data_IF_402845890742
#
_entry.id   IF_402845890742
#
_cell.length_a   1.000
_cell.length_b   1.000
_cell.length_c   1.000
_cell.angle_alpha   90.00
_cell.angle_beta   90.00
_cell.angle_gamma   90.00
#
_symmetry.space_group_name_H-M   'P 1'
#
loop_
_entity.id
_entity.type
_entity.pdbx_description
1 polymer ?
#
# COMPACT_ATOMS: atom_id res chain seq x y z
N UNK A 1 -31.40 24.29 -25.28
CA UNK A 1 -30.51 23.96 -24.34
C UNK A 1 -31.06 24.24 -22.90
N UNK A 2 -31.51 23.18 -22.22
CA UNK A 2 -31.63 23.38 -20.98
C UNK A 2 -30.42 22.75 -19.63
N UNK A 3 -30.30 23.75 -18.62
CA UNK A 3 -29.03 23.76 -18.46
C UNK A 3 -28.79 22.74 -17.16
N UNK A 4 -27.81 22.12 -16.96
CA UNK A 4 -27.55 21.51 -15.44
C UNK A 4 -28.64 21.44 -14.61
N UNK A 5 -29.12 20.59 -14.35
CA UNK A 5 -30.13 20.47 -13.08
C UNK A 5 -29.53 21.19 -11.79
N UNK A 6 -28.93 22.33 -11.48
CA UNK A 6 -28.88 22.58 -10.16
C UNK A 6 -29.39 22.01 -8.93
N UNK A 7 -29.10 20.94 -8.19
CA UNK A 7 -29.99 20.46 -6.92
C UNK A 7 -30.23 21.58 -5.67
N UNK A 8 -29.21 22.88 -6.05
CA UNK A 8 -29.76 23.91 -4.97
C UNK A 8 -31.09 24.50 -5.52
N UNK A 9 -31.07 24.87 -6.81
CA UNK A 9 -32.46 24.78 -7.12
C UNK A 9 -33.67 23.98 -6.90
N UNK A 10 -33.71 23.18 -7.09
CA UNK A 10 -34.63 21.67 -6.59
C UNK A 10 -34.86 21.86 -5.21
N UNK A 11 -33.68 22.37 -4.10
CA UNK A 11 -34.57 22.01 -3.03
C UNK A 11 -34.70 23.52 -2.62
N UNK A 12 -34.42 25.13 -3.14
CA UNK A 12 -34.86 25.83 -2.67
C UNK A 12 -36.70 25.61 -3.61
N UNK A 13 -37.31 25.19 -4.45
CA UNK A 13 -38.17 25.15 -5.02
C UNK A 13 -39.00 23.99 -4.10
N UNK A 14 -38.19 22.89 -3.68
CA UNK A 14 -39.36 21.70 -2.69
C UNK A 14 -39.72 22.81 -1.27
N UNK A 15 -38.78 23.42 -0.65
CA UNK A 15 -39.22 24.41 0.65
C UNK A 15 -39.85 25.32 0.27
N UNK A 16 -40.07 25.70 -0.76
CA UNK A 16 -41.00 26.98 -1.39
C UNK A 16 -42.84 26.38 -1.27
N UNK A 17 -42.86 24.94 -2.00
CA UNK A 17 -44.23 24.29 -2.27
C UNK A 17 -44.47 24.18 -0.54
N UNK A 18 -43.35 23.46 0.08
CA UNK A 18 -43.69 23.39 1.44
C UNK A 18 -44.18 24.19 2.80
N UNK A 19 -43.58 25.53 2.57
CA UNK A 19 -44.25 27.22 2.75
C UNK A 19 -45.09 27.19 2.65
N UNK A 20 -45.56 27.36 0.76
CA UNK A 20 -46.74 28.03 0.34
C UNK A 20 -47.78 26.48 -0.34
N UNK A 21 -48.85 26.00 0.58
CA UNK A 21 -49.33 24.93 -0.39
C UNK A 21 -50.14 25.28 -1.31
N UNK A 22 -50.92 26.43 -1.92
CA UNK A 22 -51.05 26.69 -2.77
C UNK A 22 -50.25 26.99 -4.24
N UNK A 23 -48.95 27.06 -4.17
CA UNK A 23 -48.12 26.80 -5.06
C UNK A 23 -48.37 25.55 -5.58
N UNK A 24 -48.72 25.47 -6.91
CA UNK A 24 -48.35 24.19 -7.78
C UNK A 24 -47.01 24.06 -7.89
N UNK A 25 -46.56 22.77 -8.62
CA UNK A 25 -45.46 22.22 -8.87
C UNK A 25 -45.05 22.47 -10.33
N UNK A 26 -45.83 22.62 -10.90
CA UNK A 26 -45.26 23.91 -12.27
C UNK A 26 -44.83 25.32 -11.74
N UNK A 27 -45.78 25.80 -10.99
CA UNK A 27 -45.34 27.46 -10.83
C UNK A 27 -44.08 27.31 -10.16
N UNK A 28 -43.58 26.56 -8.78
CA UNK A 28 -42.45 26.06 -8.92
C UNK A 28 -41.23 26.06 -9.38
N UNK A 29 -41.89 25.30 -10.33
CA UNK A 29 -40.42 24.68 -11.30
C UNK A 29 -40.33 25.97 -12.49
N UNK A 30 -41.44 26.96 -12.47
CA UNK A 30 -41.27 28.24 -13.43
C UNK A 30 -40.60 29.27 -12.54
N UNK A 31 -40.10 29.74 -11.80
CA UNK A 31 -40.21 30.69 -10.08
C UNK A 31 -38.14 30.51 -10.42
N UNK A 32 -38.01 28.95 -9.78
CA UNK A 32 -36.93 28.46 -9.46
C UNK A 32 -36.44 28.23 -10.86
N UNK A 33 -36.69 28.21 -12.08
CA UNK A 33 -35.88 27.26 -13.26
C UNK A 33 -35.54 26.23 -13.47
N UNK A 34 -36.23 25.19 -12.74
CA UNK A 34 -36.02 23.77 -12.90
C UNK A 34 -36.76 23.23 -13.54
N UNK A 35 -36.20 22.08 -14.28
CA UNK A 35 -37.30 21.04 -14.78
C UNK A 35 -38.50 20.57 -13.58
N UNK A 36 -39.73 20.88 -13.96
CA UNK A 36 -40.82 20.54 -13.58
C UNK A 36 -41.18 18.85 -13.30
N UNK A 37 -40.29 17.87 -14.18
CA UNK A 37 -40.32 16.45 -13.98
C UNK A 37 -39.40 16.06 -12.69
N UNK A 38 -38.17 16.62 -12.67
CA UNK A 38 -37.49 15.88 -11.72
C UNK A 38 -37.58 16.92 -10.67
N UNK A 39 -38.22 18.25 -10.37
CA UNK A 39 -39.20 18.54 -9.29
C UNK A 39 -39.91 17.53 -8.58
N UNK A 40 -41.09 17.08 -9.25
CA UNK A 40 -42.02 15.94 -9.22
C UNK A 40 -41.57 14.68 -8.94
N UNK A 41 -40.51 14.13 -9.64
CA UNK A 41 -39.41 13.33 -8.94
C UNK A 41 -38.91 13.15 -7.41
N UNK A 42 -38.37 14.48 -7.25
CA UNK A 42 -37.85 14.84 -5.95
C UNK A 42 -38.92 14.68 -4.64
N UNK A 43 -40.08 15.42 -5.16
CA UNK A 43 -41.28 15.11 -4.21
C UNK A 43 -41.63 14.41 -4.14
N UNK A 44 -41.93 13.73 -4.77
CA UNK A 44 -42.30 11.76 -4.66
C UNK A 44 -41.47 11.05 -4.04
N UNK A 45 -39.86 11.71 -3.14
CA UNK A 45 -39.17 10.56 -2.43
C UNK A 45 -37.81 10.12 -3.34
N UNK A 46 -37.72 10.70 -4.93
CA UNK A 46 -36.68 10.11 -5.59
C UNK A 46 -35.50 10.84 -5.45
N UNK A 47 -34.48 10.20 -5.02
CA UNK A 47 -32.96 10.70 -4.86
C UNK A 47 -32.43 10.97 -6.47
N UNK A 48 -31.10 12.19 -6.00
CA UNK A 48 -30.62 12.26 -7.48
C UNK A 48 -29.84 10.90 -7.49
N UNK A 49 -29.48 10.91 -8.78
CA UNK A 49 -28.94 9.77 -9.31
C UNK A 49 -27.48 9.96 -9.11
N UNK A 50 -26.76 11.09 -8.60
CA UNK A 50 -25.43 11.28 -8.27
C UNK A 50 -25.58 10.83 -6.34
N UNK A 51 -26.95 10.86 -5.79
CA UNK A 51 -27.08 10.51 -4.17
C UNK A 51 -26.58 8.91 -4.07
N UNK A 52 -27.35 8.45 -5.27
CA UNK A 52 -27.89 6.20 -5.55
C UNK A 52 -26.72 6.22 -5.18
N UNK A 53 -26.75 5.78 -4.25
CA UNK A 53 -25.93 4.39 -3.88
C UNK A 53 -25.96 3.33 -5.35
N UNK A 54 -24.65 3.24 -5.99
CA UNK A 54 -24.54 2.35 -7.09
C UNK A 54 -24.77 1.23 -6.17
N UNK A 55 -25.54 0.53 -7.34
CA UNK A 55 -26.39 -1.24 -6.70
C UNK A 55 -25.52 -2.32 -6.57
N UNK A 56 -23.74 -1.72 -7.41
CA UNK A 56 -22.69 -2.66 -7.11
C UNK A 56 -22.38 -2.21 -5.38
N UNK A 57 -22.63 -1.49 -5.03
CA UNK A 57 -21.99 -1.58 -3.37
C UNK A 57 -22.76 -2.34 -2.46
N UNK A 58 -22.34 -3.48 -1.85
CA UNK A 58 -22.77 -4.55 -1.02
C UNK A 58 -22.58 -3.44 0.65
N UNK A 59 -21.62 -3.33 0.83
CA UNK A 59 -21.80 -2.53 2.22
C UNK A 59 -22.08 -0.91 2.65
N UNK A 60 -22.43 -0.50 3.03
CA UNK A 60 -23.47 0.86 3.67
C UNK A 60 -21.63 1.49 4.15
N UNK A 61 -21.96 3.41 3.85
CA UNK A 61 -20.89 4.01 3.67
C UNK A 61 -20.17 3.81 5.54
N UNK A 62 -21.00 3.41 6.09
CA UNK A 62 -20.39 3.67 8.07
C UNK A 62 -19.50 1.81 7.77
N UNK A 63 -20.23 0.86 7.16
CA UNK A 63 -18.68 -0.10 7.10
C UNK A 63 -18.04 -0.60 6.58
N UNK A 64 -17.99 0.62 5.46
CA UNK A 64 -16.60 0.43 4.29
C UNK A 64 -15.76 1.95 4.92
N UNK A 65 -16.29 2.81 5.99
CA UNK A 65 -14.91 3.28 6.53
C UNK A 65 -14.91 3.09 7.76
N UNK A 66 -15.38 1.63 8.31
CA UNK A 66 -15.13 0.98 9.31
C UNK A 66 -13.66 0.08 9.29
N UNK A 67 -13.94 -0.88 7.91
CA UNK A 67 -13.04 -1.19 7.63
C UNK A 67 -11.63 -0.26 6.84
N UNK A 68 -11.79 0.75 6.47
CA UNK A 68 -10.70 1.67 6.14
C UNK A 68 -9.87 1.89 7.38
N UNK A 69 -10.79 2.51 8.39
CA UNK A 69 -9.84 2.99 9.97
C UNK A 69 -9.88 1.82 10.25
N UNK A 70 -10.22 0.39 9.88
CA UNK A 70 -9.14 -0.93 10.83
C UNK A 70 -8.34 -1.05 9.62
N UNK A 71 -8.09 -0.91 8.79
CA UNK A 71 -6.72 -1.30 8.14
C UNK A 71 -5.77 -0.46 8.03
N UNK A 72 -6.22 1.16 8.57
CA UNK A 72 -5.09 2.04 8.48
C UNK A 72 -4.62 1.55 9.72
N UNK A 73 -4.99 0.98 11.07
CA UNK A 73 -4.98 0.55 12.68
C UNK A 73 -3.85 -0.76 12.41
N UNK A 74 -4.49 -1.00 11.58
CA UNK A 74 -3.34 -2.24 11.07
C UNK A 74 -1.92 -2.22 10.40
N UNK A 75 -1.90 -1.42 9.93
CA UNK A 75 -0.81 -0.67 9.06
C UNK A 75 0.38 -0.15 9.92
N UNK A 76 -0.32 0.56 11.10
CA UNK A 76 0.42 1.93 12.21
C UNK A 76 1.12 0.28 12.95
N UNK A 77 0.40 -0.40 13.35
CA UNK A 77 1.18 -1.74 14.48
C UNK A 77 1.94 -2.24 12.92
N UNK A 78 2.69 -2.42 11.80
CA UNK A 78 3.72 -2.75 11.13
C UNK A 78 2.44 -4.30 11.14
N UNK A 79 1.27 -4.60 10.99
CA UNK A 79 0.17 -6.04 10.52
C UNK A 79 -0.56 -5.51 9.32
N UNK A 80 0.02 -4.90 8.10
CA UNK A 80 -0.73 -4.68 6.83
C UNK A 80 -2.13 -6.16 6.56
N UNK A 81 -3.01 -5.91 6.80
CA UNK A 81 -3.89 -6.97 5.80
C UNK A 81 -3.41 -7.54 4.59
N UNK A 82 -3.78 -8.54 4.01
CA UNK A 82 -3.81 -8.58 2.64
C UNK A 82 -5.01 -8.21 2.02
N UNK A 83 -5.37 -8.47 0.69
CA UNK A 83 -6.53 -8.01 -0.03
C UNK A 83 -7.80 -9.40 0.25
N UNK A 84 -7.16 -10.90 0.63
CA UNK A 84 -8.23 -11.99 1.45
C UNK A 84 -8.87 -11.51 2.57
N UNK A 85 -7.72 -11.05 3.56
CA UNK A 85 -8.37 -10.19 4.65
C UNK A 85 -9.19 -9.35 4.88
N UNK A 86 -8.87 -7.69 3.76
CA UNK A 86 -9.63 -7.03 3.47
C UNK A 86 -11.13 -7.74 3.14
N UNK A 87 -10.85 -9.02 2.41
CA UNK A 87 -12.45 -9.59 1.98
C UNK A 87 -13.26 -10.31 3.19
N UNK A 88 -12.13 -10.75 3.99
CA UNK A 88 -12.85 -11.78 5.07
C UNK A 88 -13.91 -10.71 5.88
N UNK A 89 -12.90 -9.31 6.11
CA UNK A 89 -13.58 -7.99 7.33
C UNK A 89 -14.87 -7.82 6.14
N UNK A 90 -15.18 -7.80 5.00
CA UNK A 90 -16.32 -7.47 4.56
C UNK A 90 -17.41 -8.77 4.72
N UNK A 91 -16.75 -9.64 4.33
CA UNK A 91 -17.70 -10.70 4.55
C UNK A 91 -18.11 -11.52 5.82
N UNK A 92 -17.64 -10.68 7.37
CA UNK A 92 -18.34 -10.73 8.08
C UNK A 92 -19.15 -9.86 9.31
N UNK A 93 -18.95 -8.58 8.39
CA UNK A 93 -19.83 -7.42 8.25
C UNK A 93 -21.39 -7.94 7.79
N UNK A 94 -21.00 -8.73 6.26
CA UNK A 94 -22.27 -8.89 5.70
C UNK A 94 -23.34 -10.29 6.15
N UNK A 95 -22.37 -10.78 6.76
CA UNK A 95 -22.66 -12.28 7.17
C UNK A 95 -23.64 -11.96 8.72
N UNK A 96 -22.96 -10.97 9.38
CA UNK A 96 -23.89 -10.48 10.81
C UNK A 96 -25.41 -9.71 10.16
N UNK A 97 -25.47 -10.06 8.89
CA UNK A 97 -26.87 -9.00 8.22
C UNK A 97 -27.82 -10.04 7.41
N UNK A 98 -27.21 -11.91 7.50
CA UNK A 98 -27.47 -12.39 6.62
C UNK A 98 -27.71 -12.13 4.89
N UNK A 99 -26.50 -11.38 4.83
CA UNK A 99 -26.21 -10.91 3.32
C UNK A 99 -25.26 -11.69 2.60
N UNK A 100 -25.53 -11.56 1.18
CA UNK A 100 -24.35 -12.55 0.42
C UNK A 100 -22.96 -11.79 0.39
N UNK A 101 -21.61 -13.07 0.22
CA UNK A 101 -20.76 -12.62 0.07
C UNK A 101 -20.05 -12.00 -1.11
N UNK A 102 -18.82 -11.18 -0.71
CA UNK A 102 -18.49 -10.09 -1.85
C UNK A 102 -17.73 -10.79 -2.60
N UNK A 103 -17.92 -10.44 -4.11
CA UNK A 103 -17.68 -11.43 -4.98
C UNK A 103 -15.30 -10.98 -5.23
N UNK A 104 -15.11 -11.96 -5.92
CA UNK A 104 -13.24 -12.29 -5.65
C UNK A 104 -12.65 -10.72 -6.23
N UNK A 105 -13.38 -10.00 -7.18
CA UNK A 105 -12.86 -8.61 -7.52
C UNK A 105 -13.34 -7.50 -6.64
N UNK A 106 -13.91 -7.71 -5.31
CA UNK A 106 -14.09 -6.89 -4.72
C UNK A 106 -13.52 -5.65 -3.73
N UNK A 107 -12.44 -6.75 -3.22
CA UNK A 107 -11.35 -5.92 -2.30
C UNK A 107 -10.56 -5.56 -3.30
N UNK A 108 -9.97 -6.02 -4.23
CA UNK A 108 -9.14 -5.06 -5.09
C UNK A 108 -10.38 -3.72 -5.90
N UNK A 109 -11.14 -3.54 -6.01
CA UNK A 109 -12.01 -2.57 -6.31
C UNK A 109 -12.35 -1.77 -5.04
N UNK A 110 -12.27 -2.42 -3.85
CA UNK A 110 -12.52 -1.36 -2.91
C UNK A 110 -10.83 -0.50 -2.01
N UNK A 111 -9.95 -1.51 -2.62
CA UNK A 111 -9.09 -0.26 -2.28
C UNK A 111 -8.81 1.19 -3.28
N UNK A 112 -8.98 0.50 -4.65
CA UNK A 112 -9.06 1.58 -5.91
C UNK A 112 -9.97 2.91 -5.62
N UNK A 113 -11.37 2.66 -4.70
CA UNK A 113 -12.18 3.32 -4.16
C UNK A 113 -11.69 4.79 -3.32
N UNK A 114 -10.76 4.17 -2.39
CA UNK A 114 -10.58 4.81 -1.17
C UNK A 114 -8.54 5.42 -1.71
N UNK A 115 -8.63 6.80 -1.94
CA UNK A 115 -7.17 6.97 -2.35
C UNK A 115 -6.28 7.07 -0.89
N UNK A 116 -6.85 6.72 0.67
CA UNK A 116 -6.05 7.12 1.67
C UNK A 116 -5.58 5.02 1.52
N UNK A 117 -5.93 4.40 0.88
CA UNK A 117 -5.19 2.82 0.75
C UNK A 117 -4.41 2.70 -0.57
N UNK A 118 -3.33 2.32 -0.39
CA UNK A 118 -2.97 1.38 -1.59
C UNK A 118 -2.01 0.22 -1.09
N UNK A 119 -2.02 -1.29 -2.51
CA UNK A 119 -1.41 -1.87 -2.85
C UNK A 119 0.15 -2.04 -2.95
N UNK A 120 0.95 -2.36 -1.97
CA UNK A 120 2.45 -2.46 -1.91
C UNK A 120 3.16 -3.68 -1.71
N UNK A 121 4.28 -4.02 -2.04
CA UNK A 121 4.78 -5.38 -1.90
C UNK A 121 5.39 -5.30 -0.99
N UNK A 122 5.19 -6.30 -0.02
CA UNK A 122 5.61 -6.61 1.44
C UNK A 122 7.33 -6.93 1.40
N UNK A 123 8.09 -6.14 1.85
CA UNK A 123 9.36 -6.62 1.85
C UNK A 123 9.81 -7.81 3.37
N UNK A 124 10.91 -9.15 3.15
CA UNK A 124 11.06 -10.15 4.18
C UNK A 124 11.35 -8.83 4.94
N UNK A 125 11.10 -8.73 6.32
CA UNK A 125 11.98 -8.10 7.49
C UNK A 125 12.16 -9.21 8.49
N UNK A 126 13.36 -9.20 8.52
CA UNK A 126 13.65 -10.18 9.89
C UNK A 126 13.22 -10.11 10.92
N UNK A 127 12.54 -10.84 11.95
CA UNK A 127 11.46 -10.73 13.08
C UNK A 127 12.71 -10.57 14.13
N UNK A 128 13.87 -11.40 14.32
CA UNK A 128 14.79 -11.50 15.08
C UNK A 128 15.27 -9.86 15.08
N UNK A 129 15.70 -9.14 13.97
CA UNK A 129 16.20 -7.87 13.68
C UNK A 129 14.64 -7.09 14.33
N UNK A 130 13.87 -7.18 14.41
CA UNK A 130 12.32 -6.00 14.23
C UNK A 130 12.74 -6.33 16.07
N UNK A 131 12.85 -7.41 16.85
CA UNK A 131 12.73 -7.79 18.17
C UNK A 131 14.11 -6.75 18.59
N UNK A 132 15.44 -6.83 18.63
CA UNK A 132 16.45 -6.46 18.64
C UNK A 132 16.40 -4.91 18.36
N UNK A 133 15.27 -3.82 17.58
CA UNK A 133 15.35 -3.08 17.69
C UNK A 133 14.69 -2.09 18.47
N UNK A 134 15.22 -2.41 19.85
CA UNK A 134 14.56 -1.27 20.89
C UNK A 134 15.29 0.26 20.45
N UNK A 135 14.14 0.95 20.33
CA UNK A 135 14.34 2.52 19.54
C UNK A 135 15.29 3.30 20.72
N UNK A 136 15.05 2.84 22.38
CA UNK A 136 15.36 3.87 23.26
C UNK A 136 17.25 3.27 23.41
N UNK A 137 17.47 1.68 22.82
CA UNK A 137 19.20 1.28 22.99
C UNK A 137 19.29 2.12 21.47
N UNK A 138 19.15 2.01 20.40
CA UNK A 138 19.61 2.33 19.36
C UNK A 138 20.04 3.91 19.16
N UNK A 139 19.06 4.20 20.12
CA UNK A 139 19.48 6.11 20.14
C UNK A 139 20.17 5.87 21.24
N UNK A 140 20.36 5.33 22.37
CA UNK A 140 22.10 5.35 23.14
C UNK A 140 23.12 4.98 23.17
N UNK A 141 22.90 4.20 22.01
CA UNK A 141 24.45 3.69 21.41
C UNK A 141 24.46 4.84 20.45
N UNK A 142 23.34 5.48 19.47
CA UNK A 142 23.99 6.63 18.62
C UNK A 142 24.89 7.62 19.71
N UNK A 143 24.45 7.73 20.27
CA UNK A 143 24.65 9.26 21.51
C UNK A 143 25.84 8.69 21.64
N UNK A 144 25.97 7.92 22.46
CA UNK A 144 27.41 7.30 23.21
C UNK A 144 28.81 7.08 21.88
N UNK A 145 28.38 6.59 20.34
CA UNK A 145 29.21 6.69 19.65
C UNK A 145 29.58 8.44 19.30
N UNK A 146 28.63 9.20 19.32
CA UNK A 146 29.06 10.56 18.78
C UNK A 146 29.72 11.49 19.92
N UNK A 147 28.90 10.81 20.93
CA UNK A 147 30.21 11.38 22.09
C UNK A 147 31.87 10.93 22.20
N UNK A 148 31.69 10.03 22.09
CA UNK A 148 33.28 9.39 21.83
C UNK A 148 33.94 10.20 20.43
N UNK A 149 33.53 9.89 19.22
CA UNK A 149 33.77 11.04 18.52
C UNK A 149 34.02 11.81 18.31
N UNK A 150 33.34 12.74 19.91
CA UNK A 150 33.69 14.65 19.80
C UNK A 150 34.55 14.50 20.54
N UNK A 151 34.86 13.34 21.65
CA UNK A 151 35.70 13.04 22.60
C UNK A 151 37.34 12.81 21.90
N UNK A 152 37.29 12.21 21.17
CA UNK A 152 38.84 11.78 20.71
C UNK A 152 38.97 12.52 19.28
N UNK A 153 38.67 13.25 18.68
CA UNK A 153 38.37 13.76 17.68
C UNK A 153 38.32 12.93 16.21
N UNK A 154 37.99 11.82 16.49
CA UNK A 154 37.74 11.17 15.08
C UNK A 154 37.35 11.54 14.18
N UNK A 155 37.91 11.54 13.20
CA UNK A 155 37.33 12.01 11.62
C UNK A 155 36.95 11.23 10.94
N UNK A 156 35.59 11.57 10.02
CA UNK A 156 35.01 10.67 9.14
C UNK A 156 35.62 9.44 8.35
N UNK A 157 36.81 9.72 8.12
CA UNK A 157 38.05 8.99 7.02
C UNK A 157 38.93 7.82 8.17
N UNK A 158 38.32 7.89 9.49
CA UNK A 158 38.77 7.08 10.70
C UNK A 158 38.13 5.67 10.59
N UNK A 159 36.30 6.29 10.23
CA UNK A 159 35.33 5.24 9.76
C UNK A 159 35.29 4.19 8.78
N UNK A 160 36.16 3.65 9.43
CA UNK A 160 36.04 1.58 8.26
C UNK A 160 34.74 0.95 8.96
N UNK A 161 33.85 0.59 7.70
CA UNK A 161 32.77 -0.34 7.90
C UNK A 161 33.68 -1.74 7.50
N UNK A 162 33.61 -2.58 8.00
CA UNK A 162 33.96 -4.01 7.99
C UNK A 162 33.09 -5.00 7.87
N UNK A 163 33.12 -6.27 6.62
CA UNK A 163 32.21 -6.92 6.78
C UNK A 163 32.47 -8.13 5.78
N UNK A 164 31.84 -9.66 6.38
CA UNK A 164 32.64 -11.14 5.99
C UNK A 164 31.51 -11.24 4.67
N UNK A 165 32.13 -11.38 3.76
CA UNK A 165 31.24 -11.75 2.44
C UNK A 165 31.77 -13.69 1.88
N UNK A 166 30.69 -14.55 2.18
CA UNK A 166 31.27 -15.94 1.58
C UNK A 166 31.11 -16.19 0.38
N UNK A 167 32.13 -16.60 -0.85
CA UNK A 167 32.16 -16.72 -1.58
C UNK A 167 32.41 -18.31 -2.27
N UNK A 168 31.16 -19.31 -2.55
CA UNK A 168 31.68 -20.23 -2.69
C UNK A 168 32.15 -20.80 -4.13
N UNK A 169 33.38 -21.15 -4.57
CA UNK A 169 34.38 -21.69 -5.89
C UNK A 169 33.70 -22.95 -6.29
N UNK A 170 33.56 -22.74 -7.83
CA UNK A 170 33.13 -23.63 -8.83
C UNK A 170 31.47 -23.28 -9.31
N UNK A 171 31.00 -22.55 -8.23
CA UNK A 171 29.14 -22.63 -8.61
C UNK A 171 29.78 -21.10 -9.62
N UNK A 172 29.33 -21.89 -11.02
CA UNK A 172 29.06 -20.94 -12.30
C UNK A 172 27.56 -20.70 -12.17
N UNK A 173 27.74 -19.33 -12.31
CA UNK A 173 26.06 -18.78 -12.24
C UNK A 173 25.69 -18.55 -13.31
N UNK A 174 23.86 -18.86 -14.01
CA UNK A 174 23.63 -18.77 -14.91
C UNK A 174 24.28 -17.36 -15.76
N UNK A 175 24.85 -17.40 -16.29
CA UNK A 175 25.22 -16.49 -17.47
C UNK A 175 25.18 -16.29 -18.84
N UNK A 176 25.36 -15.46 -19.86
CA UNK A 176 24.81 -15.95 -21.18
C UNK A 176 26.56 -16.11 -21.38
N UNK A 177 26.07 -17.37 -22.20
CA UNK A 177 26.82 -18.10 -23.23
C UNK A 177 27.14 -18.00 -24.47
N UNK A 178 28.31 -18.34 -25.10
CA UNK A 178 27.94 -18.08 -26.77
C UNK A 178 27.94 -19.66 -26.89
N UNK A 179 27.09 -20.33 -27.58
CA UNK A 179 26.26 -21.75 -27.83
C UNK A 179 26.36 -21.92 -29.29
N UNK A 180 26.35 -23.07 -29.76
CA UNK A 180 25.82 -23.50 -31.27
C UNK A 180 24.39 -22.96 -31.34
N UNK A 181 23.98 -22.66 -32.59
CA UNK A 181 22.67 -22.48 -32.72
C UNK A 181 21.87 -23.73 -33.08
N UNK A 182 22.39 -25.06 -33.33
CA UNK A 182 21.60 -26.55 -32.96
C UNK A 182 21.49 -27.00 -32.18
N UNK A 183 21.84 -26.13 -31.20
CA UNK A 183 21.92 -26.64 -29.73
C UNK A 183 20.18 -26.24 -28.81
N UNK A 184 19.44 -27.62 -28.89
CA UNK A 184 18.16 -27.31 -28.14
C UNK A 184 18.08 -27.61 -26.70
N UNK A 185 18.05 -26.33 -26.14
CA UNK A 185 18.04 -26.38 -24.71
C UNK A 185 18.96 -25.18 -23.78
N UNK A 186 18.82 -25.05 -22.31
CA UNK A 186 19.65 -24.60 -22.18
C UNK A 186 20.91 -24.92 -21.83
N UNK A 187 22.46 -24.39 -22.53
CA UNK A 187 23.32 -25.05 -22.24
C UNK A 187 23.65 -25.40 -20.97
N UNK A 188 24.50 -26.23 -20.60
CA UNK A 188 24.91 -26.48 -19.30
C UNK A 188 26.36 -26.55 -19.17
N UNK A 189 26.90 -25.99 -18.13
CA UNK A 189 28.58 -26.02 -17.82
C UNK A 189 29.11 -26.18 -17.12
N UNK A 190 29.87 -27.51 -17.20
CA UNK A 190 30.47 -28.40 -16.42
C UNK A 190 30.94 -27.93 -15.05
N UNK A 191 30.50 -28.17 -14.24
CA UNK A 191 31.37 -27.59 -12.77
C UNK A 191 32.00 -28.51 -12.13
N UNK A 192 33.34 -28.08 -12.18
CA UNK A 192 34.38 -28.39 -10.96
C UNK A 192 33.23 -28.79 -9.62
N UNK A 193 33.43 -30.18 -9.16
CA UNK A 193 32.81 -30.90 -8.38
C UNK A 193 33.16 -30.04 -6.58
N UNK A 194 34.20 -29.00 -6.65
CA UNK A 194 34.84 -28.55 -5.34
C UNK A 194 34.07 -27.60 -5.06
N UNK A 195 32.83 -27.77 -4.01
CA UNK A 195 32.71 -26.23 -3.60
C UNK A 195 32.82 -26.21 -1.94
N UNK A 196 34.17 -25.69 -2.14
CA UNK A 196 34.80 -24.89 -0.93
C UNK A 196 34.08 -23.59 -0.86
N UNK A 197 34.41 -23.09 0.50
CA UNK A 197 33.86 -21.70 0.60
C UNK A 197 34.99 -20.91 0.79
N UNK A 198 35.35 -19.54 0.42
CA UNK A 198 36.27 -18.63 0.47
C UNK A 198 35.23 -17.88 1.43
N UNK A 199 35.69 -17.61 2.94
CA UNK A 199 35.38 -15.80 3.36
C UNK A 199 36.18 -14.91 2.61
N UNK A 200 35.78 -14.05 2.24
CA UNK A 200 36.37 -12.62 2.23
C UNK A 200 35.92 -11.67 2.72
N UNK A 201 37.11 -10.87 4.12
CA UNK A 201 36.69 -10.25 5.21
C UNK A 201 37.06 -8.46 3.91
N UNK A 202 36.38 -7.25 4.62
CA UNK A 202 37.06 -6.16 3.69
C UNK A 202 36.49 -5.30 4.26
N UNK A 203 37.07 -4.44 4.45
CA UNK A 203 36.97 -3.03 5.25
C UNK A 203 37.22 -1.39 4.02
N UNK A 204 36.17 -0.69 3.88
CA UNK A 204 36.25 0.25 3.50
C UNK A 204 35.87 1.73 4.48
N UNK A 205 36.12 3.08 3.98
CA UNK A 205 36.28 3.64 4.82
C UNK A 205 35.23 4.88 4.39
N UNK A 206 34.62 6.38 4.28
CA UNK A 206 33.85 7.16 4.15
C UNK A 206 34.34 7.92 2.85
N UNK A 207 35.77 7.98 2.74
CA UNK A 207 36.73 8.26 1.24
C UNK A 207 36.80 7.43 0.20
N UNK A 208 36.06 6.20 0.51
CA UNK A 208 35.97 5.15 -0.15
C UNK A 208 38.31 4.51 -0.71
N UNK A 209 38.31 4.46 0.43
CA UNK A 209 39.74 4.19 0.78
C UNK A 209 39.49 2.41 1.41
N UNK A 210 40.00 1.12 0.54
CA UNK A 210 39.67 -0.21 0.83
C UNK A 210 40.78 -0.58 1.51
N UNK A 211 40.83 -1.69 2.75
CA UNK A 211 41.70 -2.44 3.35
C UNK A 211 42.01 -3.03 2.56
N UNK A 212 43.11 -3.84 2.29
CA UNK A 212 43.49 -4.82 1.26
C UNK A 212 42.65 -6.40 2.19
N UNK A 213 41.98 -7.11 1.00
CA UNK A 213 41.06 -8.02 1.27
C UNK A 213 42.11 -9.08 2.43
N UNK A 214 41.15 -9.52 3.81
CA UNK A 214 42.13 -10.89 4.44
C UNK A 214 40.91 -12.01 3.82
N UNK A 215 41.37 -13.09 3.19
CA UNK A 215 41.15 -13.98 2.78
C UNK A 215 41.23 -15.42 3.23
N UNK A 216 40.55 -16.10 3.52
CA UNK A 216 40.39 -17.55 4.16
C UNK A 216 39.70 -18.33 3.48
N UNK A 217 40.95 -19.25 3.18
CA UNK A 217 40.54 -20.76 1.81
C UNK A 217 39.87 -21.84 2.87
N UNK A 218 39.17 -22.60 2.53
CA UNK A 218 39.15 -24.13 3.56
C UNK A 218 40.85 -24.73 3.44
N UNK A 219 41.28 -25.41 4.25
CA UNK A 219 42.48 -25.51 4.75
C UNK A 219 42.59 -27.15 4.39
#
# INVERSE_FOLDING_TARGET
>A
MVTKSDEGQLMLALRAIERCPELSNREAARIYSVCHMTLMRRRNGQSARGDKIANSRKLTNLEESTIVQYILDLDARSFPPRLSGVQDMANRLLADRDAPSVGVNWASKFVKRHEELKTRFTRRYDYQRALCEDSNVIRDWFQLVQNTVAKYGVQDEDFYNFDETGFMMGIISTTTVVTSSEKRGRPTLTQPGNREWVSVIQGINSQGWAIPPFIIVAG
#
